data_IF_832188033455
#
_entry.id   IF_832188033455
#
_cell.length_a   1.000
_cell.length_b   1.000
_cell.length_c   1.000
_cell.angle_alpha   90.00
_cell.angle_beta   90.00
_cell.angle_gamma   90.00
#
_symmetry.space_group_name_H-M   'P 1'
#
loop_
_entity.id
_entity.type
_entity.pdbx_description
1 polymer ?
#
# COMPACT_ATOMS: atom_id res chain seq x y z
N UNK A 1 -4.51 -10.89 -32.53
CA UNK A 1 -5.55 -9.63 -32.84
C UNK A 1 -6.89 -9.76 -32.61
N UNK A 2 -7.66 -9.35 -31.71
CA UNK A 2 -9.01 -9.81 -31.83
C UNK A 2 -9.82 -9.90 -32.44
N UNK A 3 -9.45 -8.74 -33.85
CA UNK A 3 -10.27 -9.00 -34.99
C UNK A 3 -9.54 -9.82 -36.15
N UNK A 4 -9.09 -10.17 -36.31
CA UNK A 4 -8.01 -11.40 -36.90
C UNK A 4 -9.04 -12.95 -36.26
N UNK A 5 -9.06 -12.87 -34.89
CA UNK A 5 -9.64 -14.11 -34.56
C UNK A 5 -11.07 -14.32 -34.86
N UNK A 6 -11.59 -12.55 -34.56
CA UNK A 6 -12.76 -12.69 -34.94
C UNK A 6 -13.35 -12.91 -36.88
N UNK A 7 -12.07 -12.52 -37.78
CA UNK A 7 -12.51 -12.79 -39.20
C UNK A 7 -12.25 -14.38 -39.23
N UNK A 8 -11.20 -15.43 -38.23
CA UNK A 8 -10.81 -17.13 -38.34
C UNK A 8 -12.52 -16.96 -38.52
N UNK A 9 -13.12 -16.76 -37.14
CA UNK A 9 -14.08 -17.56 -36.69
C UNK A 9 -15.26 -17.53 -37.82
N UNK A 10 -15.46 -16.04 -38.17
CA UNK A 10 -16.53 -15.72 -39.14
C UNK A 10 -16.51 -16.38 -40.40
N UNK A 11 -15.39 -16.86 -40.73
CA UNK A 11 -14.98 -17.44 -41.99
C UNK A 11 -15.11 -19.23 -41.41
N UNK A 12 -14.90 -19.32 -40.69
CA UNK A 12 -15.56 -21.22 -40.42
C UNK A 12 -17.13 -21.16 -39.79
N UNK A 13 -17.52 -20.57 -39.40
CA UNK A 13 -19.08 -20.29 -39.35
C UNK A 13 -19.42 -19.73 -40.04
N UNK A 14 -18.79 -19.65 -41.45
CA UNK A 14 -19.73 -18.87 -42.69
C UNK A 14 -20.81 -17.44 -42.42
N UNK A 15 -20.58 -17.04 -41.71
CA UNK A 15 -21.22 -15.54 -41.16
C UNK A 15 -20.69 -14.32 -41.60
N UNK A 16 -19.96 -13.85 -43.12
CA UNK A 16 -19.34 -12.75 -44.03
C UNK A 16 -20.68 -11.79 -43.70
N UNK A 17 -21.83 -12.57 -43.73
CA UNK A 17 -22.95 -11.66 -44.44
C UNK A 17 -23.48 -11.28 -43.30
N UNK A 18 -23.56 -11.39 -42.21
CA UNK A 18 -24.15 -11.63 -41.13
C UNK A 18 -23.90 -10.61 -39.67
N UNK A 19 -22.10 -10.89 -40.03
CA UNK A 19 -21.38 -9.97 -38.79
C UNK A 19 -19.88 -9.23 -39.42
N UNK A 20 -19.36 -8.28 -38.42
CA UNK A 20 -18.02 -7.13 -38.61
C UNK A 20 -17.42 -8.37 -37.56
N UNK A 21 -15.55 -8.51 -38.32
CA UNK A 21 -15.24 -8.79 -37.35
C UNK A 21 -14.53 -7.72 -36.63
N UNK A 22 -15.24 -5.89 -36.96
CA UNK A 22 -14.99 -4.86 -35.57
C UNK A 22 -15.33 -5.12 -34.97
N UNK A 23 -14.42 -4.93 -33.67
CA UNK A 23 -14.41 -4.84 -32.31
C UNK A 23 -14.72 -3.39 -31.81
N UNK A 24 -15.56 -2.95 -31.10
CA UNK A 24 -14.94 -1.09 -30.63
C UNK A 24 -14.21 -1.52 -29.78
N UNK A 25 -13.31 -0.54 -28.93
CA UNK A 25 -12.57 -0.55 -28.10
C UNK A 25 -13.09 -0.49 -26.52
N UNK A 26 -14.21 -0.54 -26.22
CA UNK A 26 -15.31 -0.90 -24.92
C UNK A 26 -15.22 -2.35 -24.46
N UNK A 27 -15.52 -3.31 -25.95
CA UNK A 27 -16.13 -4.10 -26.07
C UNK A 27 -14.45 -5.33 -25.79
N UNK A 28 -13.63 -4.93 -26.35
CA UNK A 28 -12.03 -5.60 -26.83
C UNK A 28 -11.67 -5.86 -24.83
N UNK A 29 -11.95 -7.29 -24.76
CA UNK A 29 -11.34 -8.47 -23.48
C UNK A 29 -9.80 -7.80 -23.08
N UNK A 30 -8.57 -8.04 -24.31
CA UNK A 30 -7.38 -7.04 -24.11
C UNK A 30 -7.44 -5.63 -24.34
N UNK A 31 -7.53 -5.04 -22.65
CA UNK A 31 -6.71 -3.79 -22.53
C UNK A 31 -5.57 -3.37 -23.26
N UNK A 32 -5.76 -2.42 -24.38
CA UNK A 32 -4.30 -1.56 -24.71
C UNK A 32 -3.58 -1.30 -23.81
N UNK A 33 -2.06 -1.25 -24.51
CA UNK A 33 -1.88 -0.97 -23.53
C UNK A 33 -1.43 0.55 -22.82
N UNK A 34 -0.91 0.56 -21.52
CA UNK A 34 -1.23 2.40 -20.70
C UNK A 34 -0.15 2.32 -20.46
N UNK A 35 0.95 2.69 -20.57
CA UNK A 35 1.85 2.91 -19.74
C UNK A 35 1.91 4.16 -18.13
N UNK A 36 0.93 4.32 -17.73
CA UNK A 36 0.44 4.94 -16.58
C UNK A 36 -0.21 3.83 -15.62
N UNK A 37 -1.25 3.08 -16.28
CA UNK A 37 -1.42 2.22 -15.87
C UNK A 37 -0.90 1.10 -15.17
N UNK A 38 0.03 0.62 -15.97
CA UNK A 38 0.78 -0.43 -16.27
C UNK A 38 1.92 -0.43 -15.04
N UNK A 39 2.25 0.71 -15.05
CA UNK A 39 3.53 1.06 -14.06
C UNK A 39 2.94 1.02 -12.69
N UNK A 40 1.77 1.20 -12.52
CA UNK A 40 1.23 1.33 -10.95
C UNK A 40 0.53 -0.06 -10.55
N UNK A 41 -0.04 -1.02 -11.80
CA UNK A 41 0.11 -2.20 -11.17
C UNK A 41 1.29 -2.57 -11.34
N UNK A 42 2.70 -2.66 -12.03
CA UNK A 42 3.73 -3.08 -11.91
C UNK A 42 4.23 -2.62 -9.77
N UNK A 43 4.13 -1.38 -9.62
CA UNK A 43 4.82 -1.19 -8.37
C UNK A 43 3.57 -1.79 -7.27
N UNK A 44 2.46 -2.39 -7.07
CA UNK A 44 1.63 -3.34 -6.76
C UNK A 44 1.66 -4.18 -6.90
N UNK A 45 2.43 -5.18 -7.98
CA UNK A 45 3.44 -6.43 -8.18
C UNK A 45 4.47 -5.97 -7.19
N UNK A 46 5.10 -5.33 -6.99
CA UNK A 46 6.19 -5.63 -6.53
C UNK A 46 6.20 -5.58 -5.45
N UNK A 47 5.16 -4.21 -4.63
CA UNK A 47 4.75 -4.79 -3.28
C UNK A 47 4.19 -5.77 -2.54
N UNK A 48 3.57 -6.93 -3.56
CA UNK A 48 3.28 -8.06 -3.17
C UNK A 48 4.95 -9.06 -3.36
N UNK A 49 5.76 -8.81 -3.98
CA UNK A 49 6.99 -9.84 -4.24
C UNK A 49 8.02 -9.24 -2.53
N UNK A 50 7.74 -8.11 -2.07
CA UNK A 50 7.94 -7.68 -0.85
C UNK A 50 7.27 -8.46 -0.16
N UNK A 51 5.73 -8.60 0.40
CA UNK A 51 4.92 -9.39 1.07
C UNK A 51 4.96 -11.13 0.81
N UNK A 52 5.93 -11.40 -0.17
CA UNK A 52 5.47 -12.82 -0.48
C UNK A 52 4.27 -13.33 -1.27
N UNK A 53 3.64 -12.16 -1.31
CA UNK A 53 2.52 -12.79 -2.20
C UNK A 53 3.00 -13.53 -3.75
N UNK A 54 3.57 -12.73 -4.44
CA UNK A 54 4.40 -13.05 -5.46
C UNK A 54 6.33 -13.56 -5.73
N UNK A 55 6.81 -14.12 -6.52
CA UNK A 55 8.11 -14.61 -6.46
C UNK A 55 8.26 -13.66 -7.66
N UNK A 56 9.37 -13.02 -7.95
CA UNK A 56 10.00 -12.34 -9.08
C UNK A 56 10.44 -13.18 -9.94
N UNK A 57 10.57 -14.91 -10.05
CA UNK A 57 11.36 -15.72 -10.79
C UNK A 57 9.90 -16.76 -11.12
N UNK A 58 9.14 -16.80 -10.26
CA UNK A 58 8.24 -17.70 -10.60
C UNK A 58 6.73 -17.53 -11.08
N UNK A 59 5.86 -17.55 -11.71
CA UNK A 59 4.58 -16.94 -12.24
C UNK A 59 3.45 -17.69 -11.02
N UNK A 60 2.50 -16.90 -11.15
CA UNK A 60 1.27 -16.85 -10.33
C UNK A 60 1.58 -16.59 -9.01
N UNK A 61 0.81 -17.21 -8.27
CA UNK A 61 0.53 -16.46 -7.10
C UNK A 61 1.38 -17.62 -5.80
N UNK A 62 1.91 -16.87 -5.38
CA UNK A 62 3.19 -17.60 -4.33
C UNK A 62 2.71 -18.14 -2.93
N UNK A 63 1.84 -16.92 -2.21
CA UNK A 63 1.42 -17.36 -0.90
C UNK A 63 0.27 -16.30 -1.10
N UNK A 64 -1.05 -16.77 -0.52
CA UNK A 64 -2.27 -16.61 -0.36
C UNK A 64 -2.82 -16.65 0.66
N UNK A 65 -2.16 -17.18 1.38
CA UNK A 65 -2.76 -17.65 3.42
C UNK A 65 -2.37 -19.10 3.19
N UNK A 66 -2.67 -19.71 4.76
CA UNK A 66 -2.48 -20.82 5.29
C UNK A 66 -0.97 -20.37 6.40
N UNK A 67 -0.49 -21.76 6.88
CA UNK A 67 0.60 -21.34 7.34
C UNK A 67 1.98 -21.25 6.45
N UNK A 68 2.63 -20.34 6.91
CA UNK A 68 3.81 -19.36 6.41
C UNK A 68 4.79 -20.42 7.20
N UNK A 69 5.30 -21.06 5.88
CA UNK A 69 6.70 -21.35 6.45
C UNK A 69 8.34 -21.36 5.27
N UNK A 70 9.04 -21.88 5.82
CA UNK A 70 10.44 -21.77 5.00
C UNK A 70 10.35 -21.75 3.50
N UNK A 71 9.41 -22.49 3.20
CA UNK A 71 9.13 -22.79 1.63
C UNK A 71 8.65 -21.78 0.77
N UNK A 72 8.00 -20.83 1.54
CA UNK A 72 7.13 -19.34 1.48
C UNK A 72 8.06 -18.30 1.20
N UNK A 73 9.34 -18.64 2.24
CA UNK A 73 10.36 -17.11 1.97
C UNK A 73 11.65 -17.43 0.99
N UNK A 74 11.75 -16.08 0.38
CA UNK A 74 13.05 -16.07 -0.61
C UNK A 74 13.24 -15.00 -0.68
N UNK A 75 14.75 -14.39 -1.10
CA UNK A 75 15.25 -13.85 -0.81
C UNK A 75 14.79 -12.22 -1.16
N UNK A 76 13.40 -12.10 -1.93
CA UNK A 76 12.87 -11.23 -1.82
C UNK A 76 11.64 -10.79 -1.03
N UNK A 77 11.56 -10.87 -0.20
CA UNK A 77 10.50 -11.15 0.78
C UNK A 77 11.39 -10.16 2.10
N UNK A 78 10.71 -9.25 2.60
CA UNK A 78 10.75 -8.54 3.57
C UNK A 78 10.45 -9.22 4.95
N UNK A 79 11.41 -9.02 6.10
CA UNK A 79 11.01 -10.27 7.44
C UNK A 79 9.34 -9.36 7.97
N UNK A 80 9.35 -8.13 8.00
CA UNK A 80 8.37 -7.93 8.79
C UNK A 80 6.79 -7.87 7.69
N UNK A 81 6.04 -8.17 8.08
CA UNK A 81 4.59 -8.03 7.65
C UNK A 81 3.91 -7.33 7.69
N UNK A 82 4.82 -6.01 7.70
CA UNK A 82 4.00 -4.78 7.42
C UNK A 82 5.26 -3.45 7.12
N UNK A 83 5.15 -2.10 6.20
CA UNK A 83 5.70 -1.48 5.49
C UNK A 83 5.11 0.04 5.79
N UNK A 84 6.16 0.87 5.97
CA UNK A 84 5.81 2.05 6.75
C UNK A 84 5.69 2.84 5.05
N UNK A 85 4.71 3.90 5.04
CA UNK A 85 4.36 4.66 4.02
C UNK A 85 5.05 6.12 4.78
N UNK A 86 5.88 6.83 4.13
CA UNK A 86 6.94 8.42 4.54
C UNK A 86 6.32 9.20 3.17
N UNK A 87 6.12 10.02 3.74
CA UNK A 87 5.91 11.30 2.32
C UNK A 87 7.53 11.47 2.11
N UNK A 88 8.02 11.95 2.59
CA UNK A 88 9.77 12.30 2.97
C UNK A 88 10.44 11.07 3.04
N UNK A 89 11.93 10.99 2.80
CA UNK A 89 13.27 10.43 2.97
C UNK A 89 13.29 10.30 4.59
N UNK A 90 13.52 9.24 5.11
CA UNK A 90 14.37 9.34 6.75
C UNK A 90 15.28 8.68 6.54
N UNK A 91 16.49 8.90 7.74
CA UNK A 91 17.49 8.31 7.66
C UNK A 91 17.18 6.88 8.69
N UNK A 92 16.04 6.97 9.66
CA UNK A 92 15.79 5.74 10.16
C UNK A 92 15.02 5.23 9.48
N UNK A 93 14.44 4.90 8.56
CA UNK A 93 13.48 4.23 7.58
C UNK A 93 13.93 2.82 7.62
N UNK A 94 13.67 1.72 8.12
CA UNK A 94 14.32 0.42 8.30
C UNK A 94 12.97 -0.63 7.79
N UNK A 95 12.05 0.12 7.60
CA UNK A 95 10.45 -0.59 7.04
C UNK A 95 9.80 0.38 6.11
N UNK A 96 10.54 1.47 5.71
CA UNK A 96 10.21 2.21 4.55
C UNK A 96 9.63 1.45 3.22
N UNK A 97 8.27 1.34 2.95
CA UNK A 97 8.14 0.70 1.56
C UNK A 97 8.95 1.31 0.01
N UNK A 98 9.82 2.71 0.07
CA UNK A 98 9.71 3.09 -1.05
C UNK A 98 11.20 2.38 -0.93
N UNK A 99 11.87 2.71 -0.37
CA UNK A 99 13.46 1.86 0.11
C UNK A 99 13.41 0.45 -0.15
N UNK A 100 12.79 -0.15 0.07
CA UNK A 100 12.18 -1.25 -0.07
C UNK A 100 12.30 -1.91 -1.60
N UNK A 101 11.22 -0.83 -2.46
CA UNK A 101 11.31 -1.07 -3.28
C UNK A 101 12.32 -0.66 -4.03
N UNK A 102 12.81 0.17 -4.14
CA UNK A 102 14.28 0.80 -4.54
C UNK A 102 14.86 -0.38 -4.80
N UNK A 103 15.76 -1.10 -3.50
CA UNK A 103 16.26 -2.14 -2.98
C UNK A 103 15.96 -3.91 -3.84
N UNK A 104 14.69 -3.51 -3.94
CA UNK A 104 14.02 -4.28 -5.41
C UNK A 104 14.47 -4.36 -6.62
N UNK A 105 13.88 -3.75 -6.33
CA UNK A 105 14.19 -2.87 -8.46
C UNK A 105 15.94 -3.40 -9.07
N UNK A 106 16.73 -2.46 -7.73
CA UNK A 106 18.01 -3.19 -7.96
C UNK A 106 18.80 -4.07 -7.80
N UNK A 107 17.84 -5.33 -7.04
CA UNK A 107 18.63 -6.74 -6.70
C UNK A 107 17.56 -7.71 -8.51
N UNK A 108 16.73 -6.95 -9.01
CA UNK A 108 16.14 -7.10 -10.02
C UNK A 108 17.22 -6.97 -11.59
N UNK A 109 17.26 -5.69 -11.56
CA UNK A 109 17.54 -5.04 -12.60
C UNK A 109 19.11 -4.58 -12.76
N UNK A 110 19.50 -4.59 -11.51
CA UNK A 110 20.80 -4.36 -11.37
C UNK A 110 20.99 -2.83 -11.02
N UNK A 111 22.45 -2.30 -10.41
CA UNK A 111 22.82 -1.05 -9.66
C UNK A 111 22.50 -0.22 -10.91
N UNK A 112 23.15 -0.52 -11.74
CA UNK A 112 23.49 0.26 -13.32
C UNK A 112 22.32 0.82 -14.12
N UNK A 113 20.95 -0.01 -14.53
CA UNK A 113 19.80 0.35 -14.35
C UNK A 113 18.89 1.10 -13.78
N UNK A 114 18.87 1.36 -12.25
CA UNK A 114 18.17 1.84 -11.30
C UNK A 114 17.68 2.48 -11.39
N UNK A 115 18.41 4.07 -11.74
CA UNK A 115 18.39 5.34 -11.77
C UNK A 115 17.41 5.51 -12.69
N UNK A 116 17.69 5.27 -14.60
CA UNK A 116 16.90 4.98 -15.51
C UNK A 116 15.76 4.17 -15.15
N UNK A 117 15.51 3.51 -14.42
CA UNK A 117 14.07 2.27 -14.51
C UNK A 117 13.54 3.41 -13.32
N UNK A 118 14.05 3.83 -12.19
CA UNK A 118 13.04 4.78 -11.57
C UNK A 118 12.59 5.80 -11.77
N UNK A 119 13.73 6.77 -12.93
CA UNK A 119 12.98 8.08 -14.03
C UNK A 119 11.84 7.46 -14.89
N UNK A 120 12.07 6.62 -15.47
CA UNK A 120 10.91 6.26 -15.97
C UNK A 120 9.52 5.69 -15.75
N UNK A 121 9.89 4.88 -14.19
CA UNK A 121 8.72 5.37 -13.66
C UNK A 121 8.29 6.34 -13.30
N UNK A 122 8.78 6.87 -12.53
CA UNK A 122 8.47 8.68 -11.77
C UNK A 122 7.87 8.90 -13.14
N UNK A 123 8.15 9.13 -14.15
CA UNK A 123 8.00 9.86 -15.63
C UNK A 123 6.41 9.08 -16.53
N UNK A 124 6.41 8.29 -16.13
CA UNK A 124 4.81 7.39 -16.43
C UNK A 124 3.67 8.02 -15.09
N UNK A 125 4.39 8.02 -13.86
CA UNK A 125 3.21 8.71 -12.40
C UNK A 125 3.21 10.00 -12.84
N UNK A 126 4.25 10.96 -13.11
CA UNK A 126 3.98 12.12 -13.42
C UNK A 126 4.98 12.93 -14.64
N UNK A 127 4.45 13.37 -15.57
CA UNK A 127 4.91 13.50 -16.10
C UNK A 127 6.32 14.86 -16.53
N UNK A 128 5.68 15.97 -15.14
CA UNK A 128 7.22 16.60 -14.55
C UNK A 128 7.58 16.40 -13.57
N UNK A 129 8.15 15.23 -13.47
CA UNK A 129 8.86 14.78 -12.36
C UNK A 129 10.23 15.52 -12.85
N UNK A 130 10.71 15.95 -10.78
CA UNK A 130 11.97 16.16 -11.70
C UNK A 130 12.80 15.26 -10.39
N UNK A 131 12.09 14.74 -9.61
CA UNK A 131 12.80 13.57 -8.57
C UNK A 131 12.06 12.42 -8.72
N UNK A 132 12.91 11.40 -9.02
CA UNK A 132 12.41 10.12 -9.39
C UNK A 132 12.05 9.44 -8.08
N UNK A 133 13.04 9.78 -7.25
CA UNK A 133 12.25 8.44 -6.12
C UNK A 133 11.41 9.42 -5.26
N UNK A 134 11.55 11.04 -5.14
CA UNK A 134 10.35 11.64 -4.44
C UNK A 134 9.20 11.22 -5.06
N UNK A 135 8.94 11.47 -6.18
CA UNK A 135 7.72 11.39 -7.27
C UNK A 135 7.35 9.90 -7.14
N UNK A 136 8.13 8.72 -6.64
CA UNK A 136 7.49 7.69 -6.71
C UNK A 136 6.52 7.28 -5.14
N UNK A 137 7.65 8.01 -4.21
CA UNK A 137 7.25 7.66 -2.56
C UNK A 137 6.23 9.02 -2.48
N UNK A 138 5.64 9.80 -3.01
CA UNK A 138 4.86 10.59 -3.24
C UNK A 138 2.93 9.75 -3.52
N UNK A 139 3.79 9.26 -4.75
CA UNK A 139 2.67 8.25 -5.07
C UNK A 139 2.12 7.14 -4.08
N UNK A 140 3.32 6.47 -3.85
CA UNK A 140 2.79 5.51 -2.83
C UNK A 140 2.14 5.89 -1.62
N UNK A 141 2.53 7.43 -1.03
CA UNK A 141 1.90 7.76 0.18
C UNK A 141 0.54 8.67 0.01
N UNK A 142 -0.06 8.82 -0.96
CA UNK A 142 -0.76 9.97 -1.58
C UNK A 142 -2.16 8.57 -2.22
N UNK A 143 -1.43 7.86 -3.52
CA UNK A 143 -2.26 7.01 -4.38
C UNK A 143 -2.59 6.13 -4.64
N UNK A 144 -1.54 4.99 -4.44
CA UNK A 144 -1.37 3.60 -4.46
C UNK A 144 -2.44 3.11 -3.66
N UNK A 145 -2.71 3.69 -2.16
CA UNK A 145 -3.95 2.98 -1.89
C UNK A 145 -5.72 2.92 -2.45
N UNK A 146 -5.77 3.98 -2.56
CA UNK A 146 -7.10 4.86 -3.25
C UNK A 146 -7.28 3.83 -4.55
N UNK A 147 -5.71 3.53 -5.39
CA UNK A 147 -6.19 2.64 -6.42
C UNK A 147 -6.21 1.46 -6.54
N UNK A 148 -5.30 0.70 -5.49
CA UNK A 148 -5.23 -0.64 -4.84
C UNK A 148 -6.62 -1.01 -4.52
N UNK A 149 -7.36 -0.03 -3.46
CA UNK A 149 -9.10 -0.89 -3.46
C UNK A 149 -9.85 -0.19 -4.80
N UNK A 150 -9.65 0.38 -5.65
CA UNK A 150 -10.33 0.25 -7.13
C UNK A 150 -10.12 -0.68 -7.84
N UNK A 151 -9.18 -1.11 -7.60
CA UNK A 151 -8.65 -2.15 -9.00
C UNK A 151 -8.89 -3.37 -8.35
N UNK A 152 -8.75 -3.72 -7.14
CA UNK A 152 -9.40 -4.91 -6.42
C UNK A 152 -10.65 -4.80 -6.09
N UNK A 153 -11.65 -3.90 -6.37
CA UNK A 153 -13.51 -3.63 -6.37
C UNK A 153 -13.66 -4.15 -4.60
N UNK A 154 -12.91 -2.54 -3.82
CA UNK A 154 -13.13 -2.56 -2.74
C UNK A 154 -12.66 -4.39 -1.63
N UNK A 155 -11.97 -4.90 -1.79
CA UNK A 155 -11.63 -5.81 -1.37
C UNK A 155 -10.42 -6.01 -1.53
N UNK A 156 -9.20 -5.23 -0.86
CA UNK A 156 -7.84 -4.53 -1.10
C UNK A 156 -7.12 -5.80 -0.53
N UNK A 157 -5.73 -6.29 -1.09
CA UNK A 157 -5.21 -7.39 -0.34
C UNK A 157 -4.15 -7.11 0.75
N UNK A 158 -3.79 -5.42 0.36
CA UNK A 158 -3.14 -5.18 1.97
C UNK A 158 -3.82 -4.07 2.37
N UNK A 159 -3.80 -3.95 3.83
CA UNK A 159 -4.57 -2.96 4.23
C UNK A 159 -3.93 -2.09 5.00
N UNK A 160 -4.33 -0.32 4.66
CA UNK A 160 -3.66 0.05 4.94
C UNK A 160 -4.03 1.03 6.40
N UNK A 161 -3.02 0.75 7.28
CA UNK A 161 -3.23 1.70 8.68
C UNK A 161 -2.57 3.22 8.42
N UNK A 162 -3.90 4.05 9.08
CA UNK A 162 -3.60 5.37 8.94
C UNK A 162 -4.24 5.99 10.09
N UNK A 163 -3.23 7.06 10.93
CA UNK A 163 -3.88 7.97 11.50
C UNK A 163 -4.89 9.15 11.67
N UNK A 164 -5.17 8.91 10.44
CA UNK A 164 -6.02 10.69 10.41
C UNK A 164 -5.49 11.36 9.37
N UNK A 165 -5.64 12.23 9.20
CA UNK A 165 -5.76 13.92 8.05
C UNK A 165 -4.54 14.42 8.48
N UNK A 166 -4.23 14.42 9.32
CA UNK A 166 -2.77 15.01 9.47
C UNK A 166 -1.99 14.30 9.49
N UNK A 167 -1.80 12.62 8.54
CA UNK A 167 -0.94 11.85 8.50
C UNK A 167 0.23 11.72 9.21
N UNK A 168 0.13 11.26 10.29
CA UNK A 168 0.65 11.14 11.48
C UNK A 168 1.58 9.81 11.43
N UNK A 169 1.08 8.90 10.90
CA UNK A 169 1.41 7.56 10.84
C UNK A 169 0.41 6.55 9.44
N UNK A 170 1.09 6.59 8.68
CA UNK A 170 0.67 5.14 7.66
C UNK A 170 1.63 4.28 7.47
N UNK A 171 1.38 3.13 6.99
CA UNK A 171 1.75 1.44 7.24
C UNK A 171 0.50 0.59 6.09
N UNK A 172 1.36 -0.44 4.93
CA UNK A 172 0.91 -1.20 5.04
C UNK A 172 0.82 -2.42 5.20
N UNK A 173 -0.12 -3.34 5.48
CA UNK A 173 0.01 -4.55 6.21
C UNK A 173 -0.64 -5.66 5.22
N UNK A 174 -0.21 -7.05 5.38
CA UNK A 174 -0.08 -8.31 4.55
C UNK A 174 -0.81 -9.37 5.37
N UNK A 175 -2.40 -8.91 5.60
CA UNK A 175 -3.15 -9.44 6.87
C UNK A 175 -3.22 -11.04 6.89
N UNK A 176 -3.13 -11.70 5.90
CA UNK A 176 -2.53 -13.23 5.36
C UNK A 176 -1.05 -13.73 6.25
N UNK A 177 -0.30 -12.63 6.53
CA UNK A 177 0.76 -13.14 7.26
C UNK A 177 0.93 -11.96 8.93
N UNK A 178 0.07 -11.30 9.18
CA UNK A 178 0.23 -10.66 10.20
C UNK A 178 0.52 -11.82 11.39
N UNK A 179 1.12 -11.52 12.44
CA UNK A 179 1.33 -12.22 14.07
C UNK A 179 0.97 -11.11 14.81
N UNK A 180 1.02 -11.60 16.29
CA UNK A 180 1.03 -10.48 17.21
C UNK A 180 2.56 -10.14 17.38
N UNK A 181 3.84 -10.56 16.93
CA UNK A 181 5.07 -9.98 17.15
C UNK A 181 4.38 -8.78 16.10
N UNK A 182 4.00 -9.04 14.87
CA UNK A 182 4.05 -7.52 14.41
C UNK A 182 3.13 -6.50 14.85
N UNK A 183 1.87 -6.93 15.43
CA UNK A 183 1.26 -6.17 15.67
C UNK A 183 1.65 -5.25 16.73
N UNK A 184 2.80 -6.33 17.79
CA UNK A 184 3.12 -5.46 19.13
C UNK A 184 4.34 -4.72 18.53
N UNK A 185 5.24 -4.99 17.39
CA UNK A 185 6.09 -3.93 16.71
C UNK A 185 5.37 -2.47 15.78
N UNK A 186 4.42 -3.04 15.78
CA UNK A 186 3.68 -1.60 14.98
C UNK A 186 3.52 -0.27 16.63
N UNK A 187 2.86 -0.81 17.18
CA UNK A 187 2.93 -0.50 18.23
C UNK A 187 3.84 -0.06 19.19
N UNK A 188 4.89 -0.53 19.37
CA UNK A 188 6.09 -0.24 19.66
C UNK A 188 6.48 1.17 18.87
N UNK A 189 6.52 1.11 17.43
CA UNK A 189 6.74 1.88 16.55
C UNK A 189 6.01 3.16 16.60
N UNK A 190 4.83 3.25 16.76
CA UNK A 190 3.69 4.20 17.04
C UNK A 190 4.09 5.00 18.26
N UNK A 191 4.90 3.96 19.78
CA UNK A 191 5.16 5.04 20.62
C UNK A 191 6.61 5.70 20.38
N UNK A 192 7.62 5.30 19.60
CA UNK A 192 8.74 5.99 19.04
C UNK A 192 8.31 7.23 18.04
N UNK A 193 7.58 6.94 17.09
CA UNK A 193 6.88 8.04 16.92
C UNK A 193 6.38 9.48 17.40
N UNK A 194 5.73 9.25 18.64
CA UNK A 194 4.84 9.72 19.32
C UNK A 194 6.33 10.57 20.46
N UNK A 195 7.06 9.38 20.63
CA UNK A 195 8.54 10.37 21.43
C UNK A 195 8.76 11.72 20.06
N UNK A 196 9.42 11.19 19.53
CA UNK A 196 10.37 11.65 18.46
C UNK A 196 9.50 12.98 17.97
N UNK A 197 8.42 12.96 17.97
CA UNK A 197 7.28 14.25 17.44
C UNK A 197 7.55 14.89 19.15
N UNK A 198 7.74 14.71 20.28
CA UNK A 198 7.36 15.87 21.22
C UNK A 198 9.07 16.28 21.46
N UNK A 199 10.58 15.25 21.40
CA UNK A 199 11.43 15.57 21.30
C UNK A 199 11.47 16.85 20.35
N UNK A 200 11.29 16.83 19.15
CA UNK A 200 11.51 17.85 18.08
C UNK A 200 10.49 18.92 18.31
N UNK A 201 9.27 18.86 18.78
CA UNK A 201 8.25 20.27 19.93
C UNK A 201 9.29 20.59 20.72
N UNK A 202 10.11 19.67 21.33
CA UNK A 202 11.08 20.91 22.86
C UNK A 202 12.08 21.36 21.86
N UNK A 203 12.62 20.63 20.99
CA UNK A 203 14.33 21.27 19.98
C UNK A 203 13.77 22.27 19.64
N UNK A 204 12.77 22.08 18.89
CA UNK A 204 12.65 23.49 18.05
C UNK A 204 12.10 24.96 18.48
N UNK A 205 12.72 25.48 18.04
CA UNK A 205 12.04 27.52 18.78
C UNK A 205 11.29 27.39 17.17
N UNK A 206 10.01 27.33 17.24
CA UNK A 206 9.10 27.53 16.05
C UNK A 206 9.16 28.62 15.47
N UNK A 207 9.75 29.04 14.05
CA UNK A 207 9.94 30.21 13.59
C UNK A 207 8.45 30.61 13.44
N UNK A 208 7.67 29.68 12.72
CA UNK A 208 6.42 29.57 12.32
C UNK A 208 4.72 28.55 13.29
N UNK A 209 4.10 30.10 13.48
CA UNK A 209 3.18 29.29 14.37
C UNK A 209 2.37 28.50 13.59
N UNK A 210 1.92 28.49 12.12
CA UNK A 210 1.67 27.28 11.48
C UNK A 210 2.32 26.23 11.37
N UNK A 211 3.64 26.21 11.23
CA UNK A 211 4.26 24.89 11.54
C UNK A 211 3.55 24.16 12.73
N UNK A 212 3.96 24.88 14.01
CA UNK A 212 3.66 24.64 15.31
C UNK A 212 2.47 24.01 15.75
N UNK A 213 1.12 24.67 15.16
CA UNK A 213 -0.54 24.16 14.99
C UNK A 213 -0.16 22.56 14.13
N UNK A 214 0.39 22.61 13.06
CA UNK A 214 0.52 21.07 12.56
C UNK A 214 0.77 20.15 13.57
N UNK A 215 2.02 20.40 14.01
CA UNK A 215 2.60 19.19 14.75
C UNK A 215 2.17 18.91 16.18
N UNK A 216 1.54 19.98 16.48
CA UNK A 216 0.02 19.85 18.15
C UNK A 216 -0.58 19.00 17.34
N UNK A 217 -1.26 19.05 15.87
CA UNK A 217 -2.45 18.55 15.33
C UNK A 217 -2.40 16.85 14.92
N UNK A 218 -1.07 16.59 14.73
CA UNK A 218 0.13 15.50 14.20
C UNK A 218 0.11 14.97 15.30
N UNK A 219 0.57 15.51 16.18
CA UNK A 219 0.69 14.47 17.82
C UNK A 219 -0.37 14.06 18.29
N UNK A 220 -1.37 15.16 18.25
CA UNK A 220 -2.34 14.69 18.64
C UNK A 220 -3.31 13.96 18.58
N UNK A 221 -3.50 13.73 16.68
CA UNK A 221 -3.75 12.33 16.31
C UNK A 221 -3.31 11.43 16.17
N UNK A 222 -2.08 10.91 16.35
CA UNK A 222 -1.05 9.47 16.72
C UNK A 222 -1.22 9.35 18.19
N UNK A 223 -1.35 10.08 18.93
CA UNK A 223 -2.05 9.64 21.19
C UNK A 223 -3.42 9.26 20.72
N UNK A 224 -4.19 9.66 19.81
CA UNK A 224 -5.49 9.27 19.85
C UNK A 224 -5.50 7.53 18.97
N UNK A 225 -4.66 7.36 18.05
CA UNK A 225 -4.67 6.60 16.66
C UNK A 225 -3.68 5.66 17.81
N UNK A 226 -2.96 5.63 18.51
CA UNK A 226 -2.39 4.93 19.01
C UNK A 226 -2.87 3.95 20.18
N UNK A 227 -3.53 5.29 21.10
CA UNK A 227 -4.76 4.42 22.09
C UNK A 227 -5.57 2.94 21.63
N UNK A 228 -6.52 3.88 20.36
CA UNK A 228 -7.82 2.79 19.35
C UNK A 228 -6.41 1.40 18.87
N UNK A 229 -5.28 1.78 18.34
CA UNK A 229 -4.38 0.85 17.82
C UNK A 229 -4.55 -0.10 18.91
N UNK A 230 -3.66 0.16 20.32
CA UNK A 230 -3.58 -0.55 21.95
C UNK A 230 -4.60 -1.44 22.01
N UNK A 231 -5.64 -0.90 21.81
CA UNK A 231 -7.00 -1.42 22.37
C UNK A 231 -7.56 -2.40 21.49
N UNK A 232 -7.44 -2.14 20.07
CA UNK A 232 -7.79 -2.98 18.86
C UNK A 232 -6.71 -4.76 18.64
N UNK A 233 -5.56 -4.86 19.41
CA UNK A 233 -4.54 -5.79 19.16
C UNK A 233 -5.11 -6.84 18.81
N UNK A 234 -5.78 -6.92 20.15
CA UNK A 234 -6.32 -8.70 20.97
C UNK A 234 -7.41 -8.52 19.83
N UNK A 235 -8.15 -7.91 19.27
CA UNK A 235 -8.98 -8.43 18.52
C UNK A 235 -8.48 -8.63 16.48
N UNK A 236 -7.77 -7.25 16.33
CA UNK A 236 -6.36 -7.61 15.07
C UNK A 236 -5.99 -9.03 15.20
N UNK A 237 -5.55 -9.42 16.24
CA UNK A 237 -4.72 -11.03 16.71
C UNK A 237 -5.92 -12.09 16.28
N UNK A 238 -7.20 -11.86 16.16
CA UNK A 238 -7.99 -12.50 16.62
C UNK A 238 -8.74 -12.47 14.91
N UNK A 239 -8.53 -11.82 13.54
CA UNK A 239 -9.13 -11.68 12.25
C UNK A 239 -9.47 -13.39 11.92
N UNK A 240 -10.45 -13.92 11.13
CA UNK A 240 -10.66 -14.71 10.98
C UNK A 240 -10.69 -13.78 9.32
N UNK A 241 -9.73 -15.08 8.09
CA UNK A 241 -10.59 -14.85 6.60
C UNK A 241 -11.48 -15.13 6.19
N UNK A 242 -12.34 -16.10 7.10
CA UNK A 242 -13.35 -16.80 6.31
C UNK A 242 -14.46 -15.67 6.45
N UNK A 243 -14.25 -14.60 7.39
CA UNK A 243 -15.46 -13.33 7.95
C UNK A 243 -15.84 -12.88 6.35
N UNK A 244 -14.38 -12.96 5.17
CA UNK A 244 -14.86 -11.67 4.37
C UNK A 244 -13.90 -10.19 4.97
N UNK A 245 -13.33 -10.30 3.74
CA UNK A 245 -12.54 -8.67 3.94
C UNK A 245 -13.22 -7.81 4.03
N UNK A 246 -14.72 -6.96 3.83
CA UNK A 246 -15.49 -6.27 4.08
C UNK A 246 -15.85 -6.37 5.71
N UNK A 247 -16.53 -7.30 5.95
CA UNK A 247 -16.93 -7.64 7.60
C UNK A 247 -15.78 -7.32 8.59
N UNK A 248 -14.37 -8.30 8.39
CA UNK A 248 -13.49 -8.00 9.09
C UNK A 248 -12.60 -6.28 9.17
N UNK A 249 -13.03 -5.64 7.96
CA UNK A 249 -12.57 -4.26 7.92
C UNK A 249 -13.77 -3.10 8.79
N UNK A 250 -14.43 -3.46 8.59
CA UNK A 250 -15.98 -2.74 9.30
C UNK A 250 -15.29 -2.66 10.54
N UNK A 251 -14.98 -3.93 11.25
CA UNK A 251 -14.85 -3.96 12.69
C UNK A 251 -13.65 -2.84 13.38
N UNK A 252 -12.83 -2.42 12.22
CA UNK A 252 -11.87 -1.35 12.52
C UNK A 252 -11.94 0.03 12.38
N UNK A 253 -13.33 0.14 11.81
CA UNK A 253 -14.31 1.55 11.59
C UNK A 253 -14.50 2.08 12.43
N UNK A 254 -14.91 3.17 12.45
CA UNK A 254 -14.56 4.15 13.50
C UNK A 254 -15.68 3.89 15.31
N UNK A 255 -13.76 3.09 15.58
CA UNK A 255 -14.06 3.06 16.68
C UNK A 255 -14.23 4.21 17.90
N UNK A 256 -14.93 4.47 18.37
CA UNK A 256 -14.72 5.29 19.80
C UNK A 256 -14.33 4.30 21.29
N UNK A 257 -13.57 5.93 21.94
CA UNK A 257 -12.84 5.77 22.76
C UNK A 257 -13.00 6.97 23.60
N UNK A 258 -13.09 6.71 25.05
CA UNK A 258 -13.19 7.93 26.01
C UNK A 258 -11.85 8.41 26.29
N UNK A 259 -11.28 9.71 26.31
CA UNK A 259 -10.32 10.18 26.77
C UNK A 259 -10.02 10.28 27.92
N UNK A 260 -8.75 10.77 28.97
CA UNK A 260 -8.65 10.98 30.25
C UNK A 260 -9.56 11.99 31.16
N UNK A 261 -10.39 12.66 30.00
CA UNK A 261 -11.07 14.28 30.61
C UNK A 261 -12.85 13.80 30.09
N UNK A 262 -13.40 12.10 29.78
CA UNK A 262 -14.56 11.82 29.42
C UNK A 262 -14.92 11.97 28.16
N UNK A 263 -14.04 12.66 27.45
CA UNK A 263 -14.43 13.13 25.94
C UNK A 263 -14.58 12.03 25.22
N UNK A 264 -15.55 11.96 24.40
CA UNK A 264 -15.64 10.45 23.51
C UNK A 264 -14.78 10.93 22.19
N UNK A 265 -13.93 10.02 21.54
CA UNK A 265 -13.34 10.50 19.89
C UNK A 265 -13.70 9.28 19.51
N UNK A 266 -13.38 9.43 17.99
CA UNK A 266 -13.76 8.06 16.88
C UNK A 266 -12.86 8.19 16.15
N UNK A 267 -12.10 7.27 16.05
CA UNK A 267 -11.05 6.79 15.22
C UNK A 267 -11.36 5.53 14.37
N UNK A 268 -10.91 5.63 13.06
CA UNK A 268 -10.52 4.22 12.44
C UNK A 268 -8.90 4.18 12.33
N UNK A 269 -9.26 3.03 12.36
CA UNK A 269 -7.36 2.02 12.25
C UNK A 269 -7.04 1.81 10.68
N UNK A 270 -7.80 1.70 10.14
CA UNK A 270 -7.47 1.59 8.37
C UNK A 270 -8.03 2.75 7.38
N UNK A 271 -7.34 3.00 6.34
CA UNK A 271 -8.44 3.97 5.59
C UNK A 271 -9.44 3.31 4.66
N UNK A 272 -10.20 3.78 5.22
CA UNK A 272 -11.52 3.94 4.27
C UNK A 272 -11.92 3.67 2.89
N UNK A 273 -12.49 2.13 2.64
CA UNK A 273 -12.31 1.24 1.21
C UNK A 273 -13.97 1.11 0.41
#
# INVERSE_FOLDING_TARGET
NEEEINQMLIRLYQLEDSVTPEVVDRDIAIRKADLSRDVKLFLSYLIGCLFGRYHPLHSGIWYAGGQWNSQSEHEYVVKQNYLTLKEEESSHAENDLASWIFVLMERLFGSEQLENNLSFIANALDSNSVNARQTIRTYLWRDFYKEHVRFYQKHPIYWQLNSGVDSGYKALIYIHRMNQEDLNKILHQLNLYVEQLEQQMTAQEFFDKKQRYRQIAKRDELYRYRRVYQASIASLSRISMDDGVKENYAKFQNISIEDENGETYTVSLFTQI
#
